data_IF_494817708328
#
_entry.id   IF_494817708328
#
_cell.length_a   1.000
_cell.length_b   1.000
_cell.length_c   1.000
_cell.angle_alpha   90.00
_cell.angle_beta   90.00
_cell.angle_gamma   90.00
#
_symmetry.space_group_name_H-M   'P 1'
#
loop_
_entity.id
_entity.type
_entity.pdbx_description
1 polymer ?
#
# COMPACT_ATOMS: atom_id res chain seq x y z
N UNK A 1 13.48 14.59 -7.51
CA UNK A 1 14.17 14.58 -6.87
C UNK A 1 13.49 13.57 -5.58
N UNK A 2 14.48 13.30 -4.83
CA UNK A 2 13.80 12.59 -3.77
C UNK A 2 12.24 13.50 -2.95
N UNK A 3 12.88 14.66 -2.32
CA UNK A 3 11.28 15.23 -2.23
C UNK A 3 10.29 15.18 -3.14
N UNK A 4 10.55 15.43 -4.18
CA UNK A 4 9.65 14.86 -5.42
C UNK A 4 8.76 13.75 -5.46
N UNK A 5 9.65 12.63 -5.34
CA UNK A 5 8.73 11.41 -5.07
C UNK A 5 7.64 11.53 -3.60
N UNK A 6 8.88 11.80 -2.55
CA UNK A 6 8.03 11.87 -1.64
C UNK A 6 6.72 12.93 -1.63
N UNK A 7 6.72 13.80 -1.73
CA UNK A 7 5.78 14.35 -2.09
C UNK A 7 4.16 14.02 -2.68
N UNK A 8 4.76 13.29 -4.04
CA UNK A 8 3.54 12.49 -4.98
C UNK A 8 3.46 11.26 -3.82
N UNK A 9 4.10 10.65 -3.26
CA UNK A 9 3.75 9.24 -2.70
C UNK A 9 2.75 9.83 -1.39
N UNK A 10 2.95 11.11 -0.86
CA UNK A 10 2.03 11.14 0.16
C UNK A 10 0.82 11.76 -0.14
N UNK A 11 0.91 12.25 -1.21
CA UNK A 11 -0.38 12.17 -2.20
C UNK A 11 -1.31 10.99 -2.45
N UNK A 12 -0.62 9.92 -3.07
CA UNK A 12 -1.05 8.72 -3.29
C UNK A 12 -1.68 8.03 -2.14
N UNK A 13 -0.76 8.34 -1.17
CA UNK A 13 -1.00 7.45 0.26
C UNK A 13 -2.18 8.33 0.86
N UNK A 14 -2.49 9.32 0.91
CA UNK A 14 -3.87 10.22 1.27
C UNK A 14 -4.78 9.89 0.76
N UNK A 15 -4.85 9.73 -0.96
CA UNK A 15 -6.01 9.22 -1.88
C UNK A 15 -6.21 7.91 -1.48
N UNK A 16 -5.65 6.67 -1.17
CA UNK A 16 -5.49 5.53 -0.89
C UNK A 16 -6.23 4.83 0.48
N UNK A 17 -6.18 6.06 1.58
CA UNK A 17 -6.91 6.15 2.51
C UNK A 17 -7.82 6.77 2.53
N UNK A 18 -8.72 7.60 1.33
CA UNK A 18 -9.79 8.13 1.37
C UNK A 18 -10.64 7.22 0.87
N UNK A 19 -10.29 6.02 -0.13
CA UNK A 19 -10.08 5.06 -1.32
C UNK A 19 -10.54 3.99 -0.19
N UNK A 20 -10.27 3.51 1.25
CA UNK A 20 -10.13 2.42 1.84
C UNK A 20 -11.80 3.23 2.77
N UNK A 21 -11.80 4.22 2.74
CA UNK A 21 -13.19 4.94 3.94
C UNK A 21 -13.79 5.03 3.08
N UNK A 22 -14.18 5.12 1.75
CA UNK A 22 -15.44 5.17 0.61
C UNK A 22 -16.09 3.61 0.40
N UNK A 23 -15.08 2.91 0.60
CA UNK A 23 -15.56 1.69 0.25
C UNK A 23 -15.66 0.72 1.90
N UNK A 24 -14.76 1.32 3.13
CA UNK A 24 -15.77 0.25 4.08
C UNK A 24 -17.00 1.19 4.26
N UNK A 25 -17.03 2.22 4.31
CA UNK A 25 -18.83 2.84 4.09
C UNK A 25 -19.30 2.60 3.11
N UNK A 26 -19.59 1.99 1.93
CA UNK A 26 -19.62 1.75 0.93
C UNK A 26 -21.42 1.81 0.90
N UNK A 27 -21.86 0.97 2.17
CA UNK A 27 -22.97 -0.37 1.73
C UNK A 27 -23.43 -1.25 0.93
N UNK A 28 -21.92 -2.04 1.13
CA UNK A 28 -21.97 -2.81 -0.10
C UNK A 28 -22.85 -4.40 0.46
N UNK A 29 -23.52 -5.25 -0.21
CA UNK A 29 -23.96 -6.29 -0.27
C UNK A 29 -23.23 -7.07 0.37
N UNK A 30 -24.19 -8.00 1.00
CA UNK A 30 -23.31 -9.34 1.86
C UNK A 30 -22.78 -10.07 0.78
N UNK A 31 -23.42 -10.30 -0.43
CA UNK A 31 -22.09 -10.85 -1.59
C UNK A 31 -21.08 -10.46 -2.12
N UNK A 32 -20.85 -9.00 -1.73
CA UNK A 32 -19.41 -8.21 -2.12
C UNK A 32 -18.60 -8.32 -0.72
N UNK A 33 -19.24 -8.58 0.34
CA UNK A 33 -18.06 -8.53 1.58
C UNK A 33 -16.67 -8.83 1.91
N UNK A 34 -16.71 -10.53 1.52
CA UNK A 34 -15.46 -11.01 0.87
C UNK A 34 -14.52 -10.38 -0.09
N UNK A 35 -15.48 -9.35 -1.02
CA UNK A 35 -14.20 -8.88 -2.14
C UNK A 35 -13.67 -7.72 -1.69
N UNK A 36 -14.66 -7.17 -0.98
CA UNK A 36 -14.46 -5.92 -0.64
C UNK A 36 -13.40 -5.72 0.80
N UNK A 37 -13.50 -6.66 1.60
CA UNK A 37 -12.65 -7.22 2.95
C UNK A 37 -10.91 -7.33 2.09
N UNK A 38 -11.12 -7.69 1.13
CA UNK A 38 -9.55 -8.19 0.50
C UNK A 38 -9.28 -7.33 0.07
N UNK A 39 -10.06 -6.75 -0.81
CA UNK A 39 -9.25 -5.44 -1.59
C UNK A 39 -9.12 -4.01 -0.92
N UNK A 40 -10.11 -3.36 0.60
CA UNK A 40 -9.51 -2.69 1.19
C UNK A 40 -8.05 -3.30 2.03
N UNK A 41 -7.93 -4.83 2.33
CA UNK A 41 -6.21 -5.51 2.94
C UNK A 41 -5.52 -4.81 1.83
N UNK A 42 -5.67 -5.16 0.53
CA UNK A 42 -4.71 -5.18 -0.63
C UNK A 42 -4.00 -3.14 -0.49
N UNK A 43 -4.93 -2.69 -0.21
CA UNK A 43 -4.82 -1.02 -0.27
C UNK A 43 -3.93 -0.71 0.67
N UNK A 44 -4.45 -1.12 1.93
CA UNK A 44 -3.60 -1.12 3.30
C UNK A 44 -2.33 -1.64 2.89
N UNK A 45 -2.21 -3.05 2.33
CA UNK A 45 -0.54 -3.10 2.50
C UNK A 45 0.20 -2.30 0.97
N UNK A 46 -0.50 -1.98 0.07
CA UNK A 46 0.18 -1.07 -0.76
C UNK A 46 0.43 0.34 -0.56
N UNK A 47 -0.61 0.86 1.11
CA UNK A 47 -0.25 2.48 1.40
C UNK A 47 0.89 1.95 2.52
N UNK A 48 1.22 0.63 2.92
CA UNK A 48 2.23 0.71 4.23
C UNK A 48 3.41 0.38 2.98
N UNK A 49 3.19 -0.38 2.14
CA UNK A 49 4.90 -0.15 0.60
C UNK A 49 5.49 1.88 0.37
N UNK A 50 4.07 2.06 -0.06
CA UNK A 50 4.61 3.68 0.13
C UNK A 50 4.97 4.14 0.71
N UNK A 51 4.28 3.56 2.17
CA UNK A 51 5.29 4.65 3.41
C UNK A 51 6.83 3.76 3.50
N UNK A 52 6.78 3.01 3.58
CA UNK A 52 8.23 2.15 3.12
C UNK A 52 9.09 3.17 1.73
N UNK A 53 8.71 3.39 1.29
CA UNK A 53 9.19 3.58 0.10
C UNK A 53 9.79 5.23 0.13
N UNK A 54 9.55 5.76 1.04
CA UNK A 54 8.96 7.62 1.47
C UNK A 54 10.51 6.96 2.75
N UNK A 55 10.59 6.11 3.29
CA UNK A 55 11.85 6.18 4.13
C UNK A 55 12.70 5.74 3.03
N UNK A 56 12.87 5.35 2.32
CA UNK A 56 13.87 4.74 1.12
C UNK A 56 14.47 5.94 1.06
N UNK A 57 13.50 6.70 0.50
CA UNK A 57 13.94 8.29 -0.52
C UNK A 57 14.18 9.17 0.47
N UNK A 58 13.94 8.95 2.20
CA UNK A 58 14.52 9.96 3.02
C UNK A 58 16.04 9.36 3.11
N UNK A 59 16.44 8.18 3.26
CA UNK A 59 17.61 7.75 4.01
C UNK A 59 18.45 8.06 2.46
N UNK A 60 18.13 8.03 1.18
CA UNK A 60 18.74 8.10 -0.20
C UNK A 60 19.34 9.61 -0.01
N UNK A 61 18.48 10.55 0.84
CA UNK A 61 18.94 11.43 0.57
C UNK A 61 20.27 12.44 1.98
N UNK A 62 20.38 11.34 2.37
CA UNK A 62 21.86 11.37 3.81
C UNK A 62 22.72 10.47 3.46
N UNK A 63 23.86 10.52 4.87
CA UNK A 63 24.68 9.00 4.61
C UNK A 63 24.22 8.18 5.60
N UNK A 64 23.18 7.32 4.53
CA UNK A 64 22.71 6.10 5.12
C UNK A 64 23.56 5.27 5.01
N UNK A 65 23.18 4.13 6.09
CA UNK A 65 23.93 2.70 5.98
C UNK A 65 23.14 1.93 5.29
N UNK A 66 23.90 1.39 3.92
CA UNK A 66 23.47 0.42 2.83
C UNK A 66 23.05 -0.70 3.20
N UNK A 67 23.14 -1.58 4.67
CA UNK A 67 22.56 -2.65 4.75
C UNK A 67 21.21 -2.45 5.49
N UNK A 68 20.73 -1.04 5.91
CA UNK A 68 19.35 -0.72 6.59
C UNK A 68 18.65 -0.27 5.42
N UNK A 69 19.02 0.02 4.31
CA UNK A 69 18.50 0.40 3.10
C UNK A 69 17.49 -1.51 2.02
N UNK A 70 18.51 -2.15 2.31
CA UNK A 70 18.40 -3.75 2.06
C UNK A 70 17.11 -4.26 2.55
N UNK A 71 16.89 -4.57 3.84
CA UNK A 71 16.17 -4.59 4.87
C UNK A 71 14.91 -3.93 4.11
N UNK A 72 14.37 -2.43 4.41
CA UNK A 72 13.92 -1.71 3.68
C UNK A 72 13.03 -2.31 1.99
N UNK A 73 13.51 -2.35 1.33
CA UNK A 73 13.55 -3.00 0.15
C UNK A 73 13.24 -4.42 -0.04
N UNK A 74 13.47 -5.49 1.29
CA UNK A 74 12.96 -6.92 1.13
C UNK A 74 11.58 -6.71 1.67
N UNK A 75 11.45 -5.75 2.55
CA UNK A 75 10.04 -5.47 3.24
C UNK A 75 8.92 -4.95 1.97
N UNK A 76 9.79 -4.05 1.17
CA UNK A 76 8.57 -3.45 -0.09
C UNK A 76 8.17 -4.60 -0.67
N UNK A 77 9.33 -5.46 -0.90
CA UNK A 77 8.48 -6.77 -1.69
C UNK A 77 7.78 -7.48 -1.38
N UNK A 78 7.58 -7.70 -0.17
CA UNK A 78 6.88 -8.45 1.10
C UNK A 78 5.24 -8.01 0.84
N UNK A 79 5.41 -6.73 0.99
CA UNK A 79 4.39 -5.57 0.93
C UNK A 79 3.68 -5.88 -0.77
N UNK A 80 4.04 -5.68 -1.15
CA UNK A 80 3.84 -6.08 -3.05
C UNK A 80 3.31 -7.38 -3.06
N UNK A 81 3.87 -8.04 -3.00
CA UNK A 81 2.99 -9.64 -3.07
C UNK A 81 2.00 -9.76 -2.16
N UNK A 82 2.21 -9.71 -0.63
CA UNK A 82 0.99 -9.62 -0.04
C UNK A 82 -0.44 -8.87 -0.63
N UNK A 83 -0.08 -7.27 -1.13
CA UNK A 83 -1.04 -6.63 -1.49
C UNK A 83 -2.09 -6.99 -2.72
N UNK A 84 -0.77 -7.77 -3.86
CA UNK A 84 -1.21 -8.38 -5.15
C UNK A 84 -2.02 -9.97 -4.49
N UNK A 85 -1.83 -10.96 -3.88
CA UNK A 85 -2.59 -11.74 -3.46
C UNK A 85 -3.65 -11.22 -3.07
N UNK A 86 -4.36 -10.46 -2.19
CA UNK A 86 -5.39 -9.84 -1.43
C UNK A 86 -6.05 -9.44 -2.95
N UNK A 87 -5.57 -8.73 -3.41
CA UNK A 87 -6.07 -8.26 -4.92
C UNK A 87 -6.90 -9.26 -5.69
N UNK A 88 -5.92 -10.68 -5.97
CA UNK A 88 -6.49 -11.89 -6.59
C UNK A 88 -7.36 -12.49 -5.71
N UNK A 89 -7.52 -12.69 -4.63
CA UNK A 89 -8.56 -12.79 -3.70
C UNK A 89 -10.08 -12.22 -3.37
N UNK A 90 -9.80 -10.61 -3.57
CA UNK A 90 -10.79 -9.78 -3.93
C UNK A 90 -11.80 -10.38 -5.37
N UNK A 91 -10.69 -10.38 -6.61
CA UNK A 91 -11.16 -10.90 -7.80
C UNK A 91 -11.99 -12.09 -7.99
N UNK A 92 -11.56 -12.73 -7.01
CA UNK A 92 -11.93 -14.09 -7.17
C UNK A 92 -13.29 -14.56 -6.24
N UNK A 93 -13.26 -13.23 -5.43
CA UNK A 93 -14.37 -13.32 -4.31
C UNK A 93 -15.47 -12.18 -4.80
N UNK A 94 -15.50 -12.00 -6.19
CA UNK A 94 -16.45 -11.24 -6.64
C UNK A 94 -17.97 -11.79 -7.27
N UNK A 95 -19.06 -11.81 -7.10
CA UNK A 95 -20.28 -12.07 -6.99
C UNK A 95 -20.27 -12.16 -8.58
#
# INVERSE_FOLDING_TARGET
SPDEYIRIAEVSSSQINSLIIELTNSGATQEWYDSYANYIGALKKLNEKITETIVVANLMSGDSNSNSINEIIAKIHQLETESLDLMKKSDDTRP
#
